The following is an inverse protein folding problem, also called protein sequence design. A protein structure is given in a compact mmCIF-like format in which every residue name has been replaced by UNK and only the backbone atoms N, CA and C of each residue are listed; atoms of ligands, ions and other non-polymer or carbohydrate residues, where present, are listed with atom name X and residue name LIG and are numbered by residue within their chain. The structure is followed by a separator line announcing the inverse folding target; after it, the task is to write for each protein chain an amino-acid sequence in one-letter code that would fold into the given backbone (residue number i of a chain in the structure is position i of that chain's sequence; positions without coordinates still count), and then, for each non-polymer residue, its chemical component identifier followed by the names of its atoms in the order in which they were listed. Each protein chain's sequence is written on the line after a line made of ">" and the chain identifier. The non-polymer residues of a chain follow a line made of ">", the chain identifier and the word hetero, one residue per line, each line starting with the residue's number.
data_IF_175477719968
#
_entry.id   IF_175477719968
#
_cell.length_a   1.000
_cell.length_b   1.000
_cell.length_c   1.000
_cell.angle_alpha   90.00
_cell.angle_beta   90.00
_cell.angle_gamma   90.00
#
_symmetry.space_group_name_H-M   'P 1'
#
loop_
_entity.id
_entity.type
_entity.pdbx_description
1 polymer ?
#
# COMPACT_ATOMS: atom_id res chain seq x y z
N UNK A 1 -14.52 21.06 -4.13
CA UNK A 1 -14.16 19.55 -4.06
C UNK A 1 -14.96 19.09 -4.99
N UNK A 2 -14.80 17.71 -5.85
CA UNK A 2 -15.44 17.21 -6.94
C UNK A 2 -15.65 16.08 -6.07
N UNK A 3 -16.97 14.96 -7.23
CA UNK A 3 -17.29 14.04 -6.67
C UNK A 3 -17.88 13.32 -7.59
N UNK A 4 -17.55 11.70 -7.43
CA UNK A 4 -17.98 11.01 -8.72
C UNK A 4 -18.82 9.83 -7.95
N UNK A 5 -19.65 8.92 -7.94
CA UNK A 5 -20.86 7.98 -7.17
C UNK A 5 -20.07 6.65 -8.05
N UNK A 6 -19.45 5.81 -7.89
CA UNK A 6 -19.43 3.86 -8.07
C UNK A 6 -20.27 3.25 -8.49
N UNK A 7 -21.24 3.17 -8.23
CA UNK A 7 -23.27 2.87 -8.16
C UNK A 7 -22.85 1.58 -7.73
N UNK A 8 -22.79 0.95 -6.47
CA UNK A 8 -23.08 -0.62 -6.08
C UNK A 8 -21.44 -1.06 -6.18
N UNK A 9 -19.84 -0.11 -6.14
CA UNK A 9 -18.99 -1.00 -5.85
C UNK A 9 -18.26 0.19 -5.31
N UNK A 10 -17.80 -0.81 -4.41
CA UNK A 10 -17.10 0.30 -2.91
C UNK A 10 -15.39 0.14 -3.35
N UNK A 11 -15.05 1.63 -3.08
CA UNK A 11 -13.70 1.85 -3.40
C UNK A 11 -12.36 1.38 -2.47
N UNK A 12 -11.46 0.43 -3.22
CA UNK A 12 -10.55 0.14 -2.65
C UNK A 12 -8.98 0.86 -2.98
N UNK A 13 -8.72 1.15 -4.58
CA UNK A 13 -7.74 1.77 -4.61
C UNK A 13 -8.11 3.30 -5.67
N UNK A 14 -7.46 4.45 -5.87
CA UNK A 14 -7.60 5.61 -6.81
C UNK A 14 -6.18 5.76 -7.15
N UNK A 15 -6.12 5.95 -8.16
CA UNK A 15 -4.48 6.41 -9.11
C UNK A 15 -4.97 8.03 -9.94
N UNK A 16 -4.35 8.86 -9.83
CA UNK A 16 -4.07 9.83 -11.22
C UNK A 16 -2.94 9.40 -12.14
N UNK A 17 -3.61 9.51 -13.29
CA UNK A 17 -2.46 8.95 -14.20
C UNK A 17 -1.71 9.90 -14.82
N UNK A 18 -0.40 9.26 -14.91
CA UNK A 18 1.03 9.63 -15.11
C UNK A 18 1.34 10.65 -16.70
N UNK A 19 0.16 10.53 -17.16
CA UNK A 19 0.35 11.27 -18.57
C UNK A 19 -0.80 12.37 -18.84
N UNK A 20 -2.28 11.81 -18.04
CA UNK A 20 -3.51 13.24 -17.90
C UNK A 20 -3.50 14.02 -16.91
N UNK A 21 -3.61 14.73 -17.02
CA UNK A 21 -4.06 15.90 -16.41
C UNK A 21 -5.16 16.08 -15.30
N UNK A 22 -6.46 15.28 -15.87
CA UNK A 22 -7.45 15.25 -15.44
C UNK A 22 -7.84 13.78 -15.69
N UNK A 23 -6.57 12.86 -15.64
CA UNK A 23 -7.79 11.48 -15.63
C UNK A 23 -7.03 10.74 -13.94
N UNK A 24 -8.51 9.63 -13.53
CA UNK A 24 -8.24 8.99 -12.71
C UNK A 24 -8.62 7.49 -12.96
N UNK A 25 -7.84 6.25 -12.36
CA UNK A 25 -7.80 5.39 -12.27
C UNK A 25 -8.66 4.61 -11.04
N UNK A 26 -9.89 3.98 -11.00
CA UNK A 26 -10.11 3.50 -9.55
C UNK A 26 -10.43 1.84 -9.83
N UNK A 27 -10.31 1.57 -8.81
CA UNK A 27 -10.22 -0.27 -8.33
C UNK A 27 -11.16 -0.15 -7.35
N UNK A 28 -12.59 -0.93 -7.73
CA UNK A 28 -13.36 -1.25 -7.45
C UNK A 28 -13.94 -2.35 -7.09
N UNK A 29 -14.78 -3.06 -5.83
CA UNK A 29 -15.62 -4.43 -5.63
C UNK A 29 -16.84 -4.20 -5.26
N UNK A 30 -17.45 -4.94 -5.87
CA UNK A 30 -19.08 -5.12 -5.15
C UNK A 30 -19.07 -5.61 -3.42
N UNK A 31 -19.94 -5.21 -3.02
CA UNK A 31 -20.24 -5.89 -1.68
C UNK A 31 -19.38 -5.98 -0.94
N UNK A 32 -18.24 -4.47 -0.26
CA UNK A 32 -17.40 -4.50 0.36
C UNK A 32 -15.94 -4.89 0.23
N UNK A 33 -16.13 -5.43 -1.43
CA UNK A 33 -15.20 -6.44 -1.97
C UNK A 33 -15.12 -8.03 -0.71
N UNK A 34 -15.82 -7.97 0.10
CA UNK A 34 -15.79 -9.46 0.41
C UNK A 34 -16.12 -10.67 -0.53
N UNK A 35 -16.76 -10.46 -1.64
CA UNK A 35 -17.69 -11.22 -2.64
C UNK A 35 -18.40 -10.27 -3.67
N UNK A 36 -18.36 -10.98 -5.04
CA UNK A 36 -18.46 -10.76 -6.33
C UNK A 36 -17.88 -9.88 -7.09
N UNK A 37 -18.24 -8.96 -8.23
CA UNK A 37 -17.46 -8.98 -9.00
C UNK A 37 -16.73 -7.44 -8.68
N UNK A 38 -15.43 -7.13 -9.09
CA UNK A 38 -14.63 -5.82 -9.26
C UNK A 38 -15.29 -5.03 -10.66
N UNK A 39 -14.23 -3.48 -10.66
CA UNK A 39 -14.91 -2.72 -11.30
C UNK A 39 -13.96 -1.96 -11.35
N UNK A 40 -13.06 -1.80 -12.97
CA UNK A 40 -12.31 -0.77 -13.13
C UNK A 40 -12.97 0.47 -13.40
N UNK A 41 -12.85 1.67 -13.29
CA UNK A 41 -13.29 2.78 -13.37
C UNK A 41 -11.77 3.92 -14.07
N UNK A 42 -11.72 4.24 -15.37
CA UNK A 42 -11.33 5.36 -15.65
C UNK A 42 -11.97 6.74 -15.93
N UNK A 43 -11.73 7.37 -14.78
CA UNK A 43 -12.70 8.50 -14.83
C UNK A 43 -11.62 10.04 -15.22
N UNK A 44 -12.32 10.64 -16.12
CA UNK A 44 -11.94 12.74 -16.53
C UNK A 44 -12.53 13.41 -15.89
N UNK A 45 -11.80 14.67 -15.24
CA UNK A 45 -12.28 15.52 -14.69
C UNK A 45 -12.84 16.85 -15.83
N UNK A 46 -13.72 16.77 -16.00
CA UNK A 46 -14.18 17.99 -17.22
C UNK A 46 -13.53 19.49 -16.84
N UNK A 47 -13.82 20.38 -17.81
CA UNK A 47 -13.75 21.58 -17.65
C UNK A 47 -14.95 22.37 -16.69
N UNK A 48 -15.70 21.64 -16.74
CA UNK A 48 -17.08 22.34 -15.89
C UNK A 48 -16.57 21.22 -14.46
N UNK A 49 -15.50 20.97 -13.81
CA UNK A 49 -15.58 20.17 -12.99
C UNK A 49 -16.45 19.02 -12.52
N UNK A 50 -17.28 18.78 -13.60
CA UNK A 50 -17.84 16.87 -13.45
C UNK A 50 -16.48 15.86 -13.89
N UNK A 51 -16.99 15.04 -13.18
CA UNK A 51 -16.03 13.71 -12.74
C UNK A 51 -17.22 12.91 -13.86
N UNK A 52 -16.36 12.11 -15.08
CA UNK A 52 -17.36 11.52 -16.12
C UNK A 52 -16.55 10.06 -16.09
N UNK A 53 -17.21 9.01 -16.59
CA UNK A 53 -16.47 7.75 -16.54
C UNK A 53 -15.89 7.81 -18.64
N UNK A 54 -14.92 7.51 -18.66
CA UNK A 54 -14.47 7.36 -19.91
C UNK A 54 -14.58 5.91 -20.23
N UNK A 55 -13.75 4.80 -19.30
CA UNK A 55 -13.50 3.28 -19.54
C UNK A 55 -14.18 3.10 -18.32
N UNK A 56 -14.82 1.86 -17.94
CA UNK A 56 -15.20 0.81 -16.98
C UNK A 56 -15.44 -0.83 -17.86
N UNK A 57 -14.38 -1.24 -17.11
CA UNK A 57 -14.23 -2.63 -17.28
C UNK A 57 -14.73 -3.04 -15.81
N UNK A 58 -15.41 -4.39 -15.97
CA UNK A 58 -16.42 -5.54 -15.29
C UNK A 58 -15.06 -6.45 -15.29
N UNK A 59 -14.75 -6.70 -13.64
CA UNK A 59 -14.19 -7.96 -13.48
C UNK A 59 -14.82 -9.34 -12.91
N UNK A 60 -14.28 -10.73 -13.04
CA UNK A 60 -15.14 -11.66 -12.46
C UNK A 60 -15.12 -11.79 -10.68
N UNK A 61 -14.04 -10.65 -9.94
CA UNK A 61 -13.58 -11.13 -8.60
C UNK A 61 -13.30 -9.15 -8.10
N UNK A 62 -13.42 -9.14 -7.13
CA UNK A 62 -13.13 -7.44 -6.57
C UNK A 62 -12.08 -7.12 -6.80
N UNK A 63 -11.77 -6.22 -7.48
CA UNK A 63 -10.09 -5.32 -7.67
C UNK A 63 -10.07 -4.52 -6.40
N UNK A 64 -8.32 -4.53 -5.94
CA UNK A 64 -7.93 -4.04 -4.40
C UNK A 64 -6.96 -3.22 -4.68
N UNK A 65 -6.22 -2.89 -5.95
CA UNK A 65 -5.35 -2.02 -6.53
C UNK A 65 -5.18 -1.94 -7.87
N UNK A 66 -4.88 -0.49 -7.87
CA UNK A 66 -4.76 -0.07 -9.58
C UNK A 66 -3.43 0.78 -9.70
N UNK A 67 -2.54 0.42 -10.48
CA UNK A 67 -1.39 1.24 -10.94
C UNK A 67 -1.69 1.58 -12.45
N UNK A 68 -1.22 2.84 -12.65
CA UNK A 68 -0.97 3.14 -14.44
C UNK A 68 0.20 2.80 -14.78
N UNK A 69 0.41 2.37 -16.35
CA UNK A 69 1.69 2.22 -16.83
C UNK A 69 2.27 3.26 -16.90
N UNK A 70 3.86 3.05 -16.51
CA UNK A 70 4.29 4.16 -16.78
C UNK A 70 4.96 4.54 -18.22
N UNK A 71 5.14 3.68 -18.83
CA UNK A 71 5.44 3.46 -20.15
C UNK A 71 4.32 4.04 -21.33
N UNK A 72 3.10 3.39 -21.03
CA UNK A 72 2.15 3.48 -22.30
C UNK A 72 0.57 4.41 -21.59
N UNK A 73 0.14 5.66 -22.03
CA UNK A 73 -0.20 6.28 -21.17
C UNK A 73 -2.00 5.86 -21.42
N UNK A 74 -2.62 4.51 -22.21
CA UNK A 74 -3.47 3.96 -21.91
C UNK A 74 -3.53 2.52 -21.23
N UNK A 75 -2.63 2.27 -20.49
CA UNK A 75 -2.63 1.28 -19.97
C UNK A 75 -2.58 1.30 -18.40
N UNK A 76 -3.21 0.61 -17.48
CA UNK A 76 -3.54 0.36 -16.29
C UNK A 76 -3.60 -1.24 -15.80
N UNK A 77 -2.73 -1.23 -15.16
CA UNK A 77 -3.15 -2.65 -13.78
C UNK A 77 -3.95 -2.43 -13.04
N UNK A 78 -4.21 -3.83 -12.76
CA UNK A 78 -5.24 -3.89 -11.79
C UNK A 78 -5.31 -4.85 -10.78
N UNK A 79 -5.19 -5.62 -9.82
CA UNK A 79 -4.73 -6.56 -9.10
C UNK A 79 -6.16 -6.70 -8.31
N UNK A 80 -6.71 -8.61 -8.06
CA UNK A 80 -7.77 -8.73 -8.01
C UNK A 80 -7.64 -10.01 -7.04
N UNK A 81 -8.99 -10.43 -6.22
CA UNK A 81 -9.18 -11.29 -5.06
C UNK A 81 -8.84 -12.89 -5.44
N UNK A 82 -8.63 -13.27 -6.87
CA UNK A 82 -9.03 -14.24 -7.80
C UNK A 82 -7.16 -14.60 -7.58
N UNK A 83 -6.20 -13.94 -7.48
CA UNK A 83 -4.67 -14.11 -7.45
C UNK A 83 -4.50 -13.86 -8.55
N UNK A 84 -5.00 -12.68 -9.66
CA UNK A 84 -4.60 -12.30 -10.77
C UNK A 84 -4.40 -10.89 -10.94
N UNK A 85 -3.61 -11.03 -11.73
CA UNK A 85 -3.24 -9.38 -11.95
C UNK A 85 -3.45 -9.27 -13.42
N UNK A 86 -4.57 -7.96 -13.96
CA UNK A 86 -4.74 -7.81 -14.99
C UNK A 86 -4.53 -6.86 -15.54
N UNK A 87 -4.05 -6.73 -16.73
CA UNK A 87 -3.67 -5.12 -17.92
C UNK A 87 -4.76 -4.69 -18.79
N UNK A 88 -5.35 -3.72 -18.39
CA UNK A 88 -6.28 -3.14 -19.67
C UNK A 88 -5.56 -1.92 -20.37
N UNK A 89 -6.28 -1.91 -21.77
CA UNK A 89 -6.00 -0.40 -22.34
C UNK A 89 -7.21 0.00 -22.54
N UNK A 90 -7.06 1.54 -21.57
CA UNK A 90 -8.23 2.18 -22.16
C UNK A 90 -9.10 2.69 -23.19
N UNK A 91 -8.30 2.21 -24.34
CA UNK A 91 -8.73 2.63 -25.51
C UNK A 91 -10.05 1.59 -26.34
N UNK A 92 -9.77 0.26 -25.49
CA UNK A 92 -10.48 -1.09 -25.72
C UNK A 92 -12.18 -0.76 -24.45
N UNK A 93 -12.81 -1.62 -24.78
CA UNK A 93 -14.12 -1.78 -24.03
C UNK A 93 -14.40 -2.54 -23.57
N UNK A 94 -14.06 -4.00 -23.36
CA UNK A 94 -14.17 -5.42 -22.56
C UNK A 94 -13.39 -6.11 -22.18
N UNK A 95 -12.49 -6.53 -22.62
CA UNK A 95 -11.21 -7.61 -21.83
C UNK A 95 -9.40 -6.99 -21.48
N UNK A 96 -9.04 -7.51 -20.41
CA UNK A 96 -8.07 -6.97 -20.18
C UNK A 96 -7.03 -7.35 -21.70
N UNK A 97 -5.57 -6.82 -22.18
CA UNK A 97 -4.65 -6.96 -22.40
C UNK A 97 -3.79 -7.93 -22.66
N UNK A 98 -3.68 -8.24 -21.00
CA UNK A 98 -3.02 -9.59 -20.68
C UNK A 98 -3.27 -9.66 -19.10
N UNK A 99 -3.34 -10.79 -18.82
CA UNK A 99 -3.90 -11.35 -17.40
C UNK A 99 -2.38 -12.23 -16.64
N UNK A 100 -1.72 -11.95 -15.54
CA UNK A 100 -1.05 -12.57 -15.31
C UNK A 100 -1.07 -13.14 -13.91
N UNK A 101 -1.56 -14.98 -13.85
CA UNK A 101 -1.75 -15.37 -12.81
C UNK A 101 -0.55 -16.24 -12.29
N UNK A 102 -0.37 -16.06 -11.01
CA UNK A 102 0.48 -16.97 -10.58
C UNK A 102 0.42 -17.09 -8.78
N UNK A 103 -0.02 -15.64 -8.74
CA UNK A 103 -0.12 -15.42 -6.94
C UNK A 103 -1.47 -16.94 -6.73
N UNK A 104 -1.53 -17.25 -5.34
CA UNK A 104 -2.62 -18.41 -5.09
C UNK A 104 -3.72 -17.76 -4.36
N UNK A 105 -3.19 -16.16 -3.83
CA UNK A 105 -4.25 -15.67 -2.88
C UNK A 105 -4.86 -14.38 -3.55
N UNK A 106 -5.35 -13.64 -2.85
CA UNK A 106 -5.73 -12.46 -3.12
C UNK A 106 -4.12 -11.38 -3.48
N UNK A 107 -4.42 -10.21 -3.95
CA UNK A 107 -2.98 -9.68 -4.39
C UNK A 107 -3.87 -8.33 -3.95
N UNK A 108 -2.94 -7.64 -2.93
CA UNK A 108 -3.24 -6.51 -2.45
C UNK A 108 -2.77 -5.31 -2.88
N UNK A 109 -1.97 -4.99 -3.76
CA UNK A 109 -0.86 -4.25 -4.38
C UNK A 109 -0.07 -4.69 -5.82
N UNK A 110 -0.48 -3.64 -6.18
CA UNK A 110 0.32 -4.03 -7.63
C UNK A 110 1.08 -2.39 -7.88
N UNK A 111 2.41 -1.85 -8.36
CA UNK A 111 3.07 -0.89 -8.12
C UNK A 111 3.96 -0.51 -9.76
N UNK A 112 3.98 0.09 -10.98
CA UNK A 112 4.98 0.26 -11.57
C UNK A 112 6.13 1.10 -11.26
N UNK A 113 7.28 0.08 -11.62
CA UNK A 113 8.64 0.83 -11.18
C UNK A 113 8.67 1.96 -12.17
N UNK A 114 8.73 3.05 -11.12
CA UNK A 114 9.01 4.80 -11.62
C UNK A 114 10.41 4.78 -12.48
N UNK A 115 11.31 4.31 -12.29
CA UNK A 115 12.38 4.68 -12.57
C UNK A 115 12.99 3.85 -13.65
N UNK A 116 13.10 2.46 -13.75
CA UNK A 116 13.18 1.85 -15.11
C UNK A 116 12.03 1.53 -16.19
N UNK A 117 10.63 1.60 -15.74
CA UNK A 117 9.71 1.74 -15.95
C UNK A 117 8.77 0.60 -16.70
N UNK A 118 9.66 -0.43 -17.05
CA UNK A 118 9.87 -1.88 -17.53
C UNK A 118 9.18 -3.07 -17.19
N UNK A 119 9.15 -2.74 -15.43
CA UNK A 119 9.05 -3.51 -14.38
C UNK A 119 7.46 -3.30 -13.72
N UNK A 120 6.80 -4.21 -13.21
CA UNK A 120 5.98 -3.72 -12.22
C UNK A 120 6.08 -5.03 -10.93
N UNK A 121 5.63 -4.85 -9.83
CA UNK A 121 5.45 -6.14 -8.87
C UNK A 121 4.15 -6.03 -8.49
N UNK A 122 3.60 -7.07 -7.73
CA UNK A 122 2.45 -7.22 -6.94
C UNK A 122 2.74 -8.10 -5.75
N UNK A 123 1.84 -7.60 -4.83
CA UNK A 123 2.01 -7.91 -3.46
C UNK A 123 0.84 -8.98 -3.25
N UNK A 124 0.66 -10.37 -1.95
CA UNK A 124 -0.39 -10.81 -1.98
C UNK A 124 -0.31 -11.34 -0.92
N UNK A 125 -1.65 -12.62 -0.06
CA UNK A 125 -2.39 -12.60 0.66
C UNK A 125 -1.33 -14.12 0.77
N UNK A 126 -0.53 -14.43 -0.11
CA UNK A 126 0.05 -15.94 -0.01
C UNK A 126 1.51 -15.60 0.46
N UNK A 127 1.44 -14.52 0.78
CA UNK A 127 2.86 -14.25 1.63
C UNK A 127 3.88 -13.99 0.97
N UNK A 128 4.10 -13.89 -0.94
CA UNK A 128 4.70 -13.19 -1.53
C UNK A 128 4.70 -12.40 -2.63
N UNK A 129 5.64 -11.56 -2.83
CA UNK A 129 5.83 -10.60 -3.67
C UNK A 129 6.71 -11.11 -5.24
N UNK A 130 6.13 -10.61 -6.34
CA UNK A 130 6.48 -10.94 -7.44
C UNK A 130 6.27 -9.39 -8.59
N UNK A 131 7.49 -10.11 -9.26
CA UNK A 131 8.35 -8.87 -10.45
C UNK A 131 8.02 -9.62 -11.35
N UNK A 132 7.29 -8.77 -12.41
CA UNK A 132 6.55 -8.81 -13.51
C UNK A 132 7.44 -7.96 -14.43
N UNK A 133 7.62 -8.59 -16.51
CA UNK A 133 7.42 -7.63 -17.29
C UNK A 133 6.21 -8.01 -17.91
N UNK A 134 5.11 -6.72 -18.66
CA UNK A 134 4.12 -6.64 -19.20
C UNK A 134 4.13 -7.41 -20.53
N UNK A 135 5.58 -7.81 -21.43
CA UNK A 135 5.37 -8.75 -21.81
C UNK A 135 5.80 -9.92 -22.26
N UNK A 136 5.65 -10.52 -20.34
CA UNK A 136 5.68 -11.64 -20.28
C UNK A 136 4.75 -12.27 -19.41
N UNK A 137 4.46 -13.63 -19.53
CA UNK A 137 3.28 -14.29 -19.03
C UNK A 137 3.40 -14.54 -17.66
N UNK A 138 4.98 -15.03 -17.57
CA UNK A 138 5.41 -15.51 -15.96
C UNK A 138 6.42 -14.50 -15.38
N UNK A 139 6.02 -14.14 -14.29
CA UNK A 139 7.11 -13.84 -13.24
C UNK A 139 8.88 -13.92 -13.51
N UNK A 140 9.26 -12.73 -13.41
CA UNK A 140 10.42 -13.06 -13.95
C UNK A 140 11.44 -13.39 -12.34
N UNK A 141 10.57 -12.61 -11.12
CA UNK A 141 11.28 -13.04 -9.86
C UNK A 141 10.07 -13.33 -8.71
N UNK A 142 9.79 -14.43 -7.64
CA UNK A 142 9.29 -14.13 -6.48
C UNK A 142 10.02 -14.07 -5.38
N UNK A 143 9.52 -13.08 -4.51
CA UNK A 143 10.46 -12.59 -3.29
C UNK A 143 9.77 -13.31 -2.70
N UNK A 144 10.48 -13.69 -1.12
CA UNK A 144 9.75 -14.58 -0.09
C UNK A 144 10.59 -14.37 0.71
N UNK A 145 9.86 -14.07 2.33
CA UNK A 145 10.86 -13.87 3.40
C UNK A 145 10.64 -15.45 3.63
N UNK A 146 11.97 -15.89 4.48
CA UNK A 146 12.13 -16.63 5.06
C UNK A 146 11.26 -17.00 6.35
N UNK A 147 10.05 -18.22 6.43
CA UNK A 147 10.01 -18.03 7.23
C UNK A 147 11.14 -18.85 8.83
N UNK A 148 10.66 -17.59 9.90
CA UNK A 148 11.82 -18.07 11.27
C UNK A 148 10.90 -19.08 11.99
N UNK A 149 11.61 -20.11 11.68
CA UNK A 149 11.46 -21.26 12.47
C UNK A 149 11.30 -21.69 13.70
N UNK A 150 12.47 -20.51 14.32
CA UNK A 150 12.44 -20.12 15.95
C UNK A 150 11.98 -19.93 16.62
N UNK A 151 10.73 -18.94 16.06
CA UNK A 151 9.67 -18.86 17.19
C UNK A 151 8.31 -20.10 17.14
N UNK A 152 8.79 -20.63 17.82
CA UNK A 152 7.74 -21.39 18.38
C UNK A 152 7.03 -20.72 19.18
N UNK A 153 6.02 -19.80 18.83
CA UNK A 153 4.70 -19.47 19.76
C UNK A 153 4.51 -20.38 21.03
N UNK A 154 5.22 -20.38 21.69
CA UNK A 154 4.27 -21.51 22.83
C UNK A 154 2.75 -21.36 22.69
N UNK A 155 2.29 -22.57 22.88
CA UNK A 155 0.96 -22.30 23.00
C UNK A 155 0.58 -22.16 23.92
N UNK A 156 -0.52 -21.13 24.36
CA UNK A 156 -0.81 -20.53 25.45
C UNK A 156 -1.83 -21.67 25.74
N UNK A 157 -1.70 -22.60 26.89
CA UNK A 157 -2.30 -24.06 27.53
C UNK A 157 -3.72 -22.60 28.20
N UNK A 158 -4.76 -22.92 27.21
CA UNK A 158 -5.99 -21.94 27.66
C UNK A 158 -6.79 -23.72 28.44
N UNK A 159 -6.98 -24.01 28.95
CA UNK A 159 -7.85 -24.99 30.09
C UNK A 159 -8.87 -25.25 29.43
N UNK A 160 -9.78 -24.41 28.63
CA UNK A 160 -11.25 -24.49 28.61
C UNK A 160 -11.19 -24.79 27.30
N UNK A 161 -11.05 -25.80 26.37
CA UNK A 161 -11.88 -26.13 24.65
C UNK A 161 -13.55 -26.23 25.51
N UNK A 162 -14.48 -25.45 24.59
CA UNK A 162 -15.69 -26.13 24.97
C UNK A 162 -16.31 -27.27 23.75
N UNK A 163 -16.87 -28.08 24.37
CA UNK A 163 -16.96 -29.44 23.80
C UNK A 163 -17.59 -29.11 22.33
N UNK A 164 -16.49 -29.50 21.25
CA UNK A 164 -17.10 -29.46 19.34
C UNK A 164 -18.00 -30.94 19.39
N UNK A 165 -18.90 -30.33 18.70
CA UNK A 165 -19.54 -31.08 18.01
C UNK A 165 -18.60 -31.34 16.22
N UNK A 166 -18.24 -32.26 15.44
CA UNK A 166 -17.42 -32.66 14.24
C UNK A 166 -16.13 -32.35 14.16
N UNK A 167 -15.64 -33.88 14.26
CA UNK A 167 -14.04 -34.27 14.02
C UNK A 167 -13.88 -33.04 12.02
N UNK A 168 -13.68 -31.91 12.32
CA UNK A 168 -13.02 -31.73 11.03
C UNK A 168 -11.28 -31.28 11.58
N UNK A 169 -10.79 -31.91 10.40
CA UNK A 169 -9.47 -31.86 10.50
C UNK A 169 -9.08 -30.46 10.64
N UNK A 170 -8.48 -30.03 11.58
CA UNK A 170 -7.65 -28.50 11.99
C UNK A 170 -6.30 -28.25 11.39
N UNK A 171 -6.97 -27.51 10.20
CA UNK A 171 -5.83 -27.00 8.74
C UNK A 171 -5.48 -25.99 9.98
N UNK A 172 -3.97 -26.82 10.38
CA UNK A 172 -2.56 -26.34 11.15
C UNK A 172 -2.95 -24.61 10.12
N UNK A 173 -2.97 -23.96 10.71
CA UNK A 173 -3.02 -21.94 9.83
C UNK A 173 -1.41 -22.06 9.68
N UNK A 174 -1.10 -22.16 8.56
CA UNK A 174 0.61 -22.10 8.72
C UNK A 174 0.29 -20.33 8.74
N UNK A 175 1.17 -19.42 9.94
CA UNK A 175 1.26 -18.49 9.73
C UNK A 175 1.86 -17.62 8.19
N UNK A 176 0.88 -16.95 7.88
CA UNK A 176 0.57 -16.93 6.43
C UNK A 176 0.97 -15.15 6.36
N UNK A 177 2.48 -14.84 6.42
CA UNK A 177 2.51 -13.54 6.55
C UNK A 177 2.06 -12.72 5.27
N UNK A 178 0.83 -12.23 5.23
CA UNK A 178 -0.17 -11.45 4.50
C UNK A 178 0.59 -9.82 3.72
N UNK A 179 1.26 -9.96 2.68
CA UNK A 179 2.10 -8.93 2.40
C UNK A 179 0.83 -8.20 1.39
N UNK A 180 0.50 -6.67 2.68
CA UNK A 180 -0.53 -6.08 1.97
C UNK A 180 -0.04 -4.80 1.26
N UNK A 181 1.69 -4.25 1.02
CA UNK A 181 1.66 -3.35 -0.19
C UNK A 181 2.74 -3.48 -0.27
N UNK A 182 3.98 -3.74 -1.29
CA UNK A 182 4.97 -3.81 -2.13
C UNK A 182 5.46 -3.04 -3.36
N UNK A 183 6.22 -1.98 -2.92
CA UNK A 183 6.17 -0.90 -3.87
C UNK A 183 7.69 -0.27 -4.35
N UNK A 184 8.03 -0.32 -5.81
CA UNK A 184 9.72 -0.35 -6.22
C UNK A 184 9.88 1.47 -5.25
N UNK A 185 10.83 1.93 -5.41
CA UNK A 185 11.97 2.88 -4.56
C UNK A 185 11.62 3.81 -6.18
N UNK A 186 11.73 5.43 -6.08
CA UNK A 186 11.04 5.96 -7.02
C UNK A 186 13.14 6.34 -7.10
N UNK A 187 13.83 5.70 -5.90
CA UNK A 187 15.11 6.58 -6.47
C UNK A 187 16.33 4.92 -6.87
N UNK A 188 15.84 4.13 -6.93
CA UNK A 188 16.84 2.77 -7.49
C UNK A 188 15.58 1.86 -8.19
N UNK A 189 15.87 1.19 -9.21
CA UNK A 189 14.77 0.73 -10.01
C UNK A 189 15.02 -0.92 -9.69
N UNK A 190 16.29 -1.17 -8.92
CA UNK A 190 16.41 -2.51 -8.58
C UNK A 190 15.63 -2.33 -7.03
N UNK A 191 15.33 -1.64 -6.18
CA UNK A 191 14.91 -1.74 -4.69
C UNK A 191 13.71 -1.90 -4.72
N UNK A 192 12.89 -2.91 -3.51
CA UNK A 192 11.52 -2.58 -3.18
C UNK A 192 11.25 -2.29 -2.13
N UNK A 193 10.41 -2.57 -1.29
CA UNK A 193 9.72 -1.50 -0.07
C UNK A 193 8.74 -2.73 0.31
N UNK A 194 8.11 -3.65 1.07
CA UNK A 194 7.13 -3.97 1.25
C UNK A 194 6.69 -4.32 3.07
N UNK A 195 5.85 -4.35 3.30
CA UNK A 195 5.00 -4.51 4.37
C UNK A 195 3.76 -5.50 5.05
N UNK A 196 3.73 -6.28 5.77
CA UNK A 196 3.31 -7.23 5.80
C UNK A 196 2.67 -7.51 7.00
N UNK A 197 1.75 -8.64 7.25
CA UNK A 197 0.78 -8.70 8.28
C UNK A 197 1.23 -8.95 9.86
N UNK A 198 2.60 -9.85 9.94
CA UNK A 198 3.50 -10.08 10.96
C UNK A 198 4.62 -8.71 11.33
N UNK A 199 4.09 -7.65 10.64
CA UNK A 199 4.38 -6.04 11.38
C UNK A 199 5.74 -6.38 10.43
N UNK A 200 6.56 -6.86 9.59
CA UNK A 200 8.05 -6.71 9.25
C UNK A 200 8.06 -5.89 7.90
N UNK A 201 8.41 -4.66 7.61
CA UNK A 201 8.88 -3.74 7.03
C UNK A 201 10.51 -4.32 6.06
N UNK A 202 10.20 -4.80 4.98
CA UNK A 202 11.28 -5.29 4.11
C UNK A 202 11.69 -4.76 3.17
N UNK A 203 12.95 -4.17 3.00
CA UNK A 203 13.82 -3.96 2.17
C UNK A 203 14.66 -5.19 0.87
N UNK A 204 14.25 -4.88 -0.57
CA UNK A 204 14.57 -5.82 -1.69
C UNK A 204 15.48 -5.58 -2.25
N UNK A 205 16.33 -5.66 -2.92
CA UNK A 205 17.44 -5.68 -3.85
C UNK A 205 17.14 -6.90 -5.18
N UNK A 206 16.62 -6.78 -6.14
CA UNK A 206 16.10 -7.75 -6.86
C UNK A 206 17.60 -8.26 -8.04
N UNK A 207 18.62 -7.29 -7.81
CA UNK A 207 20.06 -7.84 -8.38
C UNK A 207 20.61 -8.68 -7.25
N UNK A 208 20.62 -9.00 -6.00
CA UNK A 208 21.43 -9.99 -4.71
C UNK A 208 20.61 -11.40 -5.23
N UNK A 209 21.94 -12.38 -5.52
CA UNK A 209 21.69 -13.55 -5.08
C UNK A 209 20.44 -13.92 -3.95
N UNK A 210 20.61 -13.21 -2.84
CA UNK A 210 19.96 -13.27 -1.40
C UNK A 210 18.69 -11.81 -1.71
N UNK A 211 17.85 -12.03 -2.47
CA UNK A 211 17.29 -10.43 -2.73
C UNK A 211 17.10 -9.52 -1.04
N UNK A 212 16.69 -10.41 -0.58
CA UNK A 212 16.46 -9.44 1.11
C UNK A 212 17.43 -8.91 1.62
N UNK A 213 17.64 -8.12 1.68
CA UNK A 213 18.63 -6.96 2.26
C UNK A 213 18.13 -6.42 3.81
N UNK A 214 17.18 -5.95 3.59
CA UNK A 214 16.62 -5.21 5.35
C UNK A 214 14.95 -5.73 5.77
N UNK A 215 15.56 -6.26 7.01
CA UNK A 215 13.99 -6.46 7.54
C UNK A 215 13.67 -6.36 9.14
N UNK A 216 12.70 -5.67 9.46
CA UNK A 216 12.54 -5.22 10.90
C UNK A 216 11.13 -4.89 10.96
N UNK A 217 10.79 -5.00 12.41
CA UNK A 217 9.41 -4.43 12.85
C UNK A 217 9.21 -3.29 12.93
N UNK A 218 8.25 -2.82 12.20
CA UNK A 218 7.63 -1.56 11.93
C UNK A 218 7.16 -1.15 13.00
N UNK A 219 5.86 -2.10 13.71
CA UNK A 219 4.70 -1.56 14.31
C UNK A 219 4.37 -2.80 15.23
N UNK A 220 5.51 -2.54 16.52
CA UNK A 220 5.70 -4.15 17.60
C UNK A 220 4.91 -4.93 17.54
N UNK A 221 4.52 -5.77 16.06
CA UNK A 221 4.05 -7.11 15.95
C UNK A 221 2.54 -6.46 15.60
N UNK A 222 2.03 -5.79 15.48
CA UNK A 222 0.84 -5.26 14.17
C UNK A 222 1.22 -5.60 13.31
N UNK A 223 0.01 -5.40 12.27
CA UNK A 223 0.15 -5.75 10.90
C UNK A 223 0.01 -3.98 10.70
N UNK A 224 1.43 -4.51 9.40
CA UNK A 224 1.93 -3.07 8.74
C UNK A 224 1.05 -2.96 7.76
N UNK A 225 -0.01 -2.09 7.09
CA UNK A 225 -1.05 -1.92 5.82
C UNK A 225 -0.04 -1.14 4.44
N UNK A 226 0.34 -0.57 5.41
CA UNK A 226 1.01 0.21 3.82
C UNK A 226 2.21 0.88 4.31
N UNK A 227 2.99 0.92 3.58
CA UNK A 227 4.26 1.74 3.19
C UNK A 227 4.64 2.59 1.91
N UNK A 228 5.25 3.64 2.00
CA UNK A 228 5.25 4.60 0.76
C UNK A 228 6.63 5.15 0.98
N UNK A 229 7.78 5.46 0.18
CA UNK A 229 9.21 6.18 0.00
C UNK A 229 8.83 7.56 -0.08
N UNK A 230 9.78 7.96 0.70
CA UNK A 230 9.69 9.68 0.40
C UNK A 230 10.13 10.25 -1.18
N UNK A 231 9.96 10.97 -1.75
CA UNK A 231 9.73 11.10 -3.26
C UNK A 231 11.17 12.05 -3.53
N UNK A 232 11.55 12.18 -2.16
CA UNK A 232 13.03 13.31 -2.51
C UNK A 232 13.65 13.14 -1.90
N UNK A 233 13.92 11.90 -0.76
CA UNK A 233 14.65 11.46 0.29
C UNK A 233 15.08 10.11 0.40
N UNK A 234 15.83 9.76 -0.56
CA UNK A 234 16.24 7.76 -0.78
C UNK A 234 16.17 7.46 0.10
N UNK A 235 16.60 7.80 1.64
CA UNK A 235 16.76 6.82 2.65
C UNK A 235 15.23 6.91 3.44
N UNK A 236 14.64 7.69 3.02
CA UNK A 236 13.43 8.04 4.18
C UNK A 236 12.38 7.50 3.50
N UNK A 237 11.01 6.87 4.84
CA UNK A 237 9.95 5.98 4.07
C UNK A 237 9.14 6.22 5.32
N UNK A 238 8.35 5.60 5.03
CA UNK A 238 6.64 6.31 5.84
C UNK A 238 6.17 4.59 5.77
N UNK A 239 5.87 3.86 7.06
CA UNK A 239 5.02 3.10 7.20
C UNK A 239 3.08 3.16 8.26
N UNK A 240 2.59 2.89 7.87
CA UNK A 240 1.34 2.83 8.45
C UNK A 240 0.73 1.93 8.83
N UNK A 241 -0.47 1.05 9.81
CA UNK A 241 -0.50 -0.07 10.44
C UNK A 241 -2.09 0.31 10.91
N UNK A 242 -2.61 -1.25 11.74
CA UNK A 242 -3.60 -1.46 12.35
C UNK A 242 -3.47 -0.71 13.91
N UNK A 243 -2.12 -0.39 14.25
CA UNK A 243 -2.04 0.46 15.04
C UNK A 243 -2.30 1.85 15.44
N UNK A 244 -3.19 2.48 14.47
CA UNK A 244 -3.39 3.61 14.30
C UNK A 244 -2.10 5.17 14.03
N UNK A 245 -1.13 4.50 14.05
CA UNK A 245 0.05 5.27 13.80
C UNK A 245 0.74 5.10 12.24
N UNK A 246 1.43 6.65 12.22
CA UNK A 246 2.22 6.43 10.90
C UNK A 246 3.52 6.86 11.46
N UNK A 247 4.28 6.15 10.81
CA UNK A 247 5.68 5.91 11.87
C UNK A 247 6.58 6.26 10.31
N UNK A 248 7.73 7.28 10.31
CA UNK A 248 8.81 7.56 9.79
C UNK A 248 10.15 7.04 10.13
N UNK A 249 10.89 6.67 9.21
CA UNK A 249 12.16 5.50 9.14
C UNK A 249 13.47 6.46 8.09
N UNK A 250 14.78 6.47 8.74
CA UNK A 250 15.60 6.71 7.58
C UNK A 250 16.09 5.41 7.87
N UNK A 251 16.02 4.47 6.59
CA UNK A 251 17.03 3.15 6.16
C UNK A 251 18.73 3.08 6.58
N UNK A 252 18.91 4.25 7.00
CA UNK A 252 20.62 4.48 7.58
C UNK A 252 20.51 4.49 8.90
N UNK A 253 19.76 4.33 9.44
CA UNK A 253 20.07 4.64 11.31
C UNK A 253 19.41 3.60 11.93
N UNK A 254 20.68 2.57 11.78
CA UNK A 254 20.88 1.07 12.29
C UNK A 254 21.25 1.99 14.09
N UNK A 255 20.08 1.22 14.99
CA UNK A 255 20.67 1.92 16.11
C UNK A 255 22.26 0.80 16.85
N UNK A 256 23.00 1.76 17.16
CA UNK A 256 24.50 1.04 17.82
C UNK A 256 24.00 0.62 18.98
N UNK A 257 23.60 -0.40 19.22
CA UNK A 257 23.24 -1.39 20.28
C UNK A 257 24.24 -2.35 20.36
N UNK A 258 24.81 -2.65 21.87
CA UNK A 258 25.40 -4.15 22.08
C UNK A 258 25.15 -4.89 21.73
N UNK A 259 25.80 -5.88 20.19
CA UNK A 259 25.22 -6.84 20.10
C UNK A 259 24.98 -7.97 20.89
N UNK A 260 25.68 -8.28 22.44
CA UNK A 260 25.96 -9.16 23.09
C UNK A 260 23.88 -9.65 23.92
N UNK A 261 22.94 -8.53 23.86
CA UNK A 261 22.26 -9.22 24.47
C UNK A 261 20.36 -9.38 24.00
N UNK A 262 20.74 -9.69 22.68
CA UNK A 262 19.69 -10.31 21.90
C UNK A 262 19.46 -11.30 21.84
N UNK A 263 18.48 -11.81 22.28
CA UNK A 263 17.98 -13.20 21.68
C UNK A 263 18.33 -13.40 19.96
N UNK A 264 18.66 -15.13 19.39
CA UNK A 264 19.18 -15.23 18.11
C UNK A 264 17.93 -14.71 17.49
N UNK A 265 18.30 -14.06 16.22
CA UNK A 265 17.41 -14.06 15.30
C UNK A 265 16.47 -13.19 15.15
N UNK A 266 16.68 -11.68 16.56
CA UNK A 266 16.01 -10.36 16.44
C UNK A 266 17.55 -9.36 15.00
N UNK A 267 16.73 -9.39 14.17
CA UNK A 267 17.09 -8.47 13.13
C UNK A 267 16.71 -6.80 14.07
N UNK A 268 18.05 -6.06 14.00
CA UNK A 268 17.67 -4.59 14.60
C UNK A 268 17.60 -4.11 13.35
N UNK A 269 16.55 -3.17 13.26
CA UNK A 269 15.81 -2.44 12.31
C UNK A 269 16.37 -0.76 12.78
N UNK A 270 16.27 0.07 11.66
CA UNK A 270 15.78 1.48 12.03
C UNK A 270 15.03 2.04 13.24
N UNK A 271 15.53 2.98 14.02
CA UNK A 271 14.74 3.45 15.07
C UNK A 271 13.94 4.42 14.52
N UNK A 272 12.54 4.65 14.56
CA UNK A 272 11.50 5.53 13.88
C UNK A 272 12.13 7.17 14.44
N UNK A 273 12.49 7.92 13.01
CA UNK A 273 12.08 9.13 13.20
C UNK A 273 11.45 10.26 13.95
N UNK A 274 10.11 9.31 13.16
CA UNK A 274 8.79 10.35 13.91
C UNK A 274 7.67 9.12 13.86
N UNK A 275 6.74 9.58 14.96
CA UNK A 275 5.52 9.03 14.66
C UNK A 275 4.31 10.04 14.63
N UNK A 276 3.71 9.63 14.26
CA UNK A 276 2.12 10.37 13.39
C UNK A 276 1.28 10.19 14.12
N UNK A 277 0.41 10.69 14.95
CA UNK A 277 -0.98 9.88 15.47
C UNK A 277 -2.19 10.50 15.74
N UNK A 278 -3.20 10.26 15.19
CA UNK A 278 -4.36 11.04 15.06
C UNK A 278 -5.35 10.57 14.35
N UNK A 279 -5.18 9.79 13.69
CA UNK A 279 -6.26 8.24 13.10
C UNK A 279 -6.79 7.74 14.04
N UNK A 280 -8.11 7.57 14.47
CA UNK A 280 -8.66 6.76 15.10
C UNK A 280 -8.98 5.21 15.26
N UNK A 281 -8.87 4.46 14.13
CA UNK A 281 -8.66 3.64 13.48
C UNK A 281 -7.57 3.22 13.07
N UNK A 282 -7.27 1.73 12.04
CA UNK A 282 -6.28 1.60 11.66
C UNK A 282 -5.90 2.62 10.05
N UNK A 283 -4.77 2.96 10.13
CA UNK A 283 -4.13 3.54 8.85
C UNK A 283 -3.82 2.93 7.45
N UNK A 284 -5.21 3.13 6.42
CA UNK A 284 -5.08 1.46 5.51
C UNK A 284 -4.00 2.21 4.67
N UNK A 285 -3.77 3.45 4.08
CA UNK A 285 -2.85 4.23 2.87
C UNK A 285 -1.89 5.36 3.35
N UNK A 286 -0.87 5.25 3.16
CA UNK A 286 -0.40 6.32 3.22
C UNK A 286 0.46 6.59 2.15
N UNK A 287 0.98 7.85 1.71
CA UNK A 287 1.78 8.36 0.49
C UNK A 287 2.09 9.68 0.65
N UNK A 288 3.51 9.50 0.78
CA UNK A 288 4.07 10.98 0.48
C UNK A 288 3.42 11.78 -0.80
N UNK A 289 4.03 13.34 -0.36
CA UNK A 289 3.71 14.19 -1.83
C UNK A 289 4.53 14.26 -2.56
N UNK A 290 4.05 14.28 -3.89
CA UNK A 290 5.34 14.21 -5.16
C UNK A 290 5.75 15.73 -5.29
N UNK A 291 4.87 16.88 -3.98
CA UNK A 291 5.32 18.16 -4.41
C UNK A 291 5.88 18.71 -3.28
N UNK A 292 6.05 18.16 -2.22
CA UNK A 292 6.69 18.57 -0.96
C UNK A 292 7.73 16.99 -0.41
N UNK A 293 8.52 16.90 0.43
CA UNK A 293 9.68 16.43 0.64
C UNK A 293 9.61 15.76 2.13
N UNK A 294 8.32 16.81 2.81
CA UNK A 294 7.66 16.70 4.16
C UNK A 294 6.50 16.31 4.27
N UNK A 295 5.41 16.72 3.50
CA UNK A 295 3.92 16.11 3.29
C UNK A 295 3.87 14.90 3.29
N UNK A 296 2.47 14.45 3.74
CA UNK A 296 2.53 12.68 3.56
C UNK A 296 0.48 13.14 3.56
N UNK A 297 0.26 11.97 2.77
CA UNK A 297 -1.37 12.05 2.58
C UNK A 297 -2.04 10.61 3.23
N UNK A 298 -2.59 10.12 4.07
CA UNK A 298 -3.01 9.01 4.72
C UNK A 298 -4.58 8.93 4.42
N UNK A 299 -5.18 7.97 4.39
CA UNK A 299 -6.65 7.27 5.04
C UNK A 299 -6.59 6.15 5.56
N UNK A 300 -7.93 5.91 6.02
CA UNK A 300 -8.36 5.08 7.63
C UNK A 300 -9.43 4.63 7.51
N UNK A 301 -9.70 3.55 8.13
CA UNK A 301 -11.01 2.59 8.40
C UNK A 301 -11.71 4.16 9.91
N UNK A 302 -11.35 4.88 9.73
CA UNK A 302 -11.95 5.90 11.02
C UNK A 302 -12.42 6.84 9.85
N UNK A 303 -12.92 7.00 8.21
CA UNK A 303 -13.73 7.34 7.43
C UNK A 303 -12.65 8.57 7.06
N UNK A 304 -11.58 9.01 7.41
CA UNK A 304 -11.22 10.16 7.08
C UNK A 304 -9.90 9.80 6.33
N UNK A 305 -9.63 10.67 5.50
CA UNK A 305 -7.98 11.38 4.81
C UNK A 305 -7.73 12.29 5.66
N UNK A 306 -6.20 12.21 6.16
CA UNK A 306 -5.63 13.39 6.67
C UNK A 306 -4.20 13.72 5.82
N UNK A 307 -3.93 15.04 6.22
CA UNK A 307 -2.42 15.59 5.27
C UNK A 307 -2.11 16.00 6.63
N UNK A 308 -0.15 15.73 6.29
CA UNK A 308 0.68 15.29 7.37
C UNK A 308 1.45 16.39 7.25
N UNK A 309 2.49 16.94 8.14
CA UNK A 309 3.58 17.66 7.65
C UNK A 309 5.01 16.90 8.87
N UNK A 310 5.45 16.43 7.81
CA UNK A 310 6.96 15.98 8.54
C UNK A 310 7.93 16.70 9.20
N UNK A 311 8.11 17.16 10.33
CA UNK A 311 8.90 18.16 10.43
C UNK A 311 10.00 17.93 11.23
N UNK A 312 10.76 16.34 10.83
CA UNK A 312 12.28 15.62 11.22
C UNK A 312 12.90 16.51 10.47
N UNK A 313 13.64 17.61 10.74
CA UNK A 313 14.61 18.06 10.15
C UNK A 313 15.61 17.14 9.81
N UNK A 314 16.68 17.32 8.33
CA UNK A 314 17.89 16.92 8.23
C UNK A 314 18.76 16.94 9.23
N UNK A 315 18.70 18.82 9.98
CA UNK A 315 20.10 18.49 10.73
C UNK A 315 19.55 18.63 12.11
N UNK A 316 18.71 17.91 12.92
CA UNK A 316 18.29 17.07 13.89
C UNK A 316 19.27 15.72 14.49
N UNK A 317 19.94 15.46 13.33
CA UNK A 317 20.49 13.83 13.21
C UNK A 317 21.57 13.34 14.47
N UNK A 318 22.09 14.60 15.42
CA UNK A 318 22.65 15.11 16.68
C UNK A 318 22.39 15.34 17.59
N UNK A 319 20.95 15.62 17.68
CA UNK A 319 20.30 15.81 19.17
C UNK A 319 19.13 15.22 19.53
N UNK A 320 19.78 13.97 19.62
CA UNK A 320 18.62 13.22 20.83
C UNK A 320 17.52 13.70 21.90
N UNK A 321 17.23 14.78 21.35
CA UNK A 321 16.65 15.86 22.03
C UNK A 321 15.66 16.69 21.42
N UNK A 322 14.99 16.83 20.03
CA UNK A 322 13.73 17.17 19.73
C UNK A 322 12.69 16.20 20.02
N UNK A 323 11.86 16.98 21.47
CA UNK A 323 11.02 16.33 21.32
C UNK A 323 9.39 16.58 20.34
N UNK A 324 9.15 14.45 20.57
CA UNK A 324 8.23 14.41 19.45
C UNK A 324 6.93 15.81 19.51
N UNK A 325 7.07 16.63 18.71
CA UNK A 325 5.88 17.43 18.96
C UNK A 325 4.61 17.24 18.47
N UNK A 326 4.44 15.91 19.41
CA UNK A 326 2.81 15.42 19.20
C UNK A 326 1.87 16.49 19.06
N UNK A 327 1.21 16.22 17.86
CA UNK A 327 -0.15 16.99 17.68
C UNK A 327 0.18 18.15 16.74
N UNK A 328 1.41 18.75 16.32
CA UNK A 328 1.74 20.00 15.25
C UNK A 328 1.25 19.35 13.83
N UNK A 329 2.05 17.74 13.83
CA UNK A 329 2.22 17.70 12.05
C UNK A 329 0.51 17.43 11.41
N UNK A 330 -0.56 17.59 11.83
CA UNK A 330 -1.55 17.29 11.35
C UNK A 330 -2.42 18.58 10.80
N UNK A 331 -1.90 18.49 9.43
CA UNK A 331 -1.95 20.46 8.44
C UNK A 331 -4.19 20.18 8.23
N UNK A 332 -4.17 19.17 7.80
CA UNK A 332 -5.71 19.41 6.91
C UNK A 332 -6.37 17.69 6.91
N UNK A 333 -7.61 17.33 7.67
CA UNK A 333 -8.51 16.26 7.39
C UNK A 333 -9.68 16.33 6.86
N UNK A 334 -9.49 15.55 6.17
CA UNK A 334 -11.25 15.33 5.34
C UNK A 334 -11.80 14.21 5.52
N UNK A 335 -13.15 14.68 5.53
CA UNK A 335 -14.19 14.12 6.58
C UNK A 335 -15.55 13.86 5.87
N UNK A 336 -15.56 14.06 4.52
CA UNK A 336 -16.69 13.50 3.48
C UNK A 336 -17.22 11.99 3.36
N UNK A 337 -16.36 11.31 3.56
CA UNK A 337 -16.51 9.92 3.27
C UNK A 337 -17.58 8.93 4.95
N UNK A 338 -18.13 8.61 4.54
CA UNK A 338 -19.25 7.59 5.16
C UNK A 338 -18.98 6.25 5.70
N UNK A 339 -17.97 5.67 5.01
CA UNK A 339 -17.34 4.52 5.47
C UNK A 339 -16.06 4.38 5.50
N UNK A 340 -15.20 3.22 5.37
CA UNK A 340 -13.67 3.00 5.71
C UNK A 340 -13.14 3.75 4.46
N UNK A 341 -12.49 4.80 4.48
CA UNK A 341 -11.56 5.39 3.07
C UNK A 341 -9.99 4.30 2.78
N UNK A 342 -10.32 3.62 1.49
CA UNK A 342 -9.41 2.77 1.51
C UNK A 342 -8.34 2.97 0.33
N UNK A 343 -8.64 3.92 -0.40
CA UNK A 343 -7.26 4.68 -1.34
C UNK A 343 -7.52 6.22 -1.01
N UNK A 344 -6.27 6.41 -1.67
CA UNK A 344 -5.76 8.12 -1.50
C UNK A 344 -4.70 8.42 -2.01
N UNK A 345 -4.84 9.58 -3.39
CA UNK A 345 -3.61 9.46 -3.67
C UNK A 345 -3.31 11.38 -3.89
N UNK A 346 -2.10 11.71 -4.11
CA UNK A 346 -1.69 13.38 -4.44
C UNK A 346 -2.09 13.41 -5.99
N UNK A 347 -2.33 14.45 -6.63
CA UNK A 347 -2.29 15.00 -7.83
C UNK A 347 -0.70 15.05 -8.29
N UNK A 348 -0.59 14.80 -9.34
CA UNK A 348 0.20 14.85 -9.86
C UNK A 348 0.29 16.16 -10.45
N UNK A 349 -0.74 16.98 -10.54
CA UNK A 349 -0.60 17.90 -11.60
C UNK A 349 -1.68 18.86 -10.83
N UNK A 350 -0.96 19.92 -11.18
CA UNK A 350 -1.68 21.32 -10.07
C UNK A 350 -1.57 21.02 -8.09
N UNK A 351 -0.78 22.03 -8.09
CA UNK A 351 -0.05 21.98 -6.07
C UNK A 351 -1.28 21.28 -5.30
N UNK A 352 -1.45 20.82 -4.44
CA UNK A 352 -2.02 20.57 -3.61
C UNK A 352 -3.49 20.28 -3.53
N UNK A 353 -3.39 19.27 -4.67
CA UNK A 353 -4.80 18.53 -4.82
C UNK A 353 -4.26 16.64 -4.60
N UNK A 354 -5.60 16.13 -4.06
CA UNK A 354 -6.23 14.81 -3.77
C UNK A 354 -6.79 14.21 -4.33
N UNK A 355 -6.98 12.88 -4.13
CA UNK A 355 -8.42 12.41 -4.49
C UNK A 355 -8.49 11.21 -3.51
N UNK A 356 -9.50 10.81 -3.23
CA UNK A 356 -10.06 9.54 -2.02
C UNK A 356 -11.02 8.92 -2.83
N UNK A 357 -10.85 7.59 -2.23
CA UNK A 357 -12.22 6.58 -2.63
C UNK A 357 -12.25 5.59 -1.47
N UNK A 358 -13.75 5.57 -0.84
CA UNK A 358 -13.75 4.67 -0.06
C UNK A 358 -15.23 3.58 -0.28
N UNK A 359 -15.54 2.74 0.84
CA UNK A 359 -16.43 1.76 0.81
C UNK A 359 -18.25 2.96 0.92
N UNK A 360 -18.22 3.53 0.57
CA UNK A 360 -19.41 4.61 0.57
C UNK A 360 -19.76 4.60 -1.31
N UNK A 361 -18.55 4.19 -1.91
CA UNK A 361 -18.79 4.23 -3.27
C UNK A 361 -18.81 5.79 -3.71
N UNK A 362 -18.01 6.74 -2.54
CA UNK A 362 -17.82 7.74 -3.30
C UNK A 362 -16.53 7.76 -3.80
N UNK A 363 -15.94 8.71 -4.72
CA UNK A 363 -14.92 9.08 -5.27
C UNK A 363 -14.81 10.53 -4.85
N UNK A 364 -13.89 10.88 -4.06
CA UNK A 364 -13.24 12.79 -4.26
C UNK A 364 -12.11 13.27 -4.77
N UNK A 365 -12.15 14.49 -5.39
CA UNK A 365 -11.34 15.31 -5.74
C UNK A 365 -11.27 16.74 -4.85
N UNK A 366 -10.19 16.67 -4.04
CA UNK A 366 -10.47 17.78 -3.07
C UNK A 366 -8.71 18.24 -2.67
N UNK A 367 -9.13 19.52 -2.65
CA UNK A 367 -7.81 20.59 -1.96
C UNK A 367 -7.00 20.26 -0.42
N UNK A 368 -5.91 19.79 -0.27
CA UNK A 368 -5.20 19.08 0.45
C UNK A 368 -4.49 19.93 1.70
N UNK A 369 -3.83 21.12 0.41
CA UNK A 369 -2.73 22.17 0.93
C UNK A 369 -3.18 23.33 0.25
#
# INVERSE_FOLDING_TARGET
>A
MLAFKTPGYNGYSIKYSPFYDNKLAVATAANYGLVGNGKLWVLSIQDNGQITPDAVFETQDGLFDVAWSELHENQVLTSSGDGTVSLFDTTLSRYPIAKFQEHNREVFSVFWNLVDKSLFCSSSWDGTVKVWNPNRQQSIMTLRSAKDLSVKAEAVQTDRKPPLSSNKPTIENPASDCVYQALFSPHDASTILSVNSASHCQVWDIRQPSPLTLDFISHNGLEALACDYNKYRPSVIATASVDKSIKVWDLRMIPNINHQFLPHGNKIGPSPLNKLVGHDFAVRKVTWSPHASDALLSCSYDMTCKVWKDYTDDRAKFLNTVRLRHGQALVNSFDRHREFVMGCDWSLWGNGFAASTGWDEMVYVWKAT
#
